data_IF_841294952712
#
_entry.id   IF_841294952712
#
_cell.length_a   1.000
_cell.length_b   1.000
_cell.length_c   1.000
_cell.angle_alpha   90.00
_cell.angle_beta   90.00
_cell.angle_gamma   90.00
#
_symmetry.space_group_name_H-M   'P 1'
#
loop_
_entity.id
_entity.type
_entity.pdbx_description
1 polymer ?
#
# COMPACT_ATOMS: atom_id res chain seq x y z
N UNK A 1 14.95 3.71 9.87
CA UNK A 1 14.52 3.84 8.29
C UNK A 1 13.31 3.96 7.90
N UNK A 2 13.19 5.92 6.94
CA UNK A 2 12.18 5.50 6.47
C UNK A 2 11.16 5.09 5.93
N UNK A 3 9.59 5.00 6.35
CA UNK A 3 9.22 4.06 5.43
C UNK A 3 9.23 5.00 3.97
N UNK A 4 9.31 3.96 2.83
CA UNK A 4 9.71 4.31 1.83
C UNK A 4 8.06 4.63 1.10
N UNK A 5 7.39 5.51 0.53
CA UNK A 5 5.97 6.16 -0.16
C UNK A 5 5.43 7.54 0.89
N UNK A 6 5.90 8.06 1.02
CA UNK A 6 5.80 9.75 1.39
C UNK A 6 5.85 10.59 0.04
N UNK A 7 5.07 11.00 -0.83
CA UNK A 7 5.23 11.74 -1.91
C UNK A 7 6.45 12.60 -1.62
N UNK A 8 7.02 13.47 -2.35
CA UNK A 8 8.25 14.28 -2.20
C UNK A 8 6.87 15.55 -1.45
N UNK A 9 7.10 15.69 -0.47
CA UNK A 9 6.18 16.86 0.21
C UNK A 9 6.84 17.76 1.13
N UNK A 10 6.73 18.76 0.61
CA UNK A 10 7.56 20.01 1.22
C UNK A 10 7.35 19.84 2.69
N UNK A 11 9.38 19.83 3.33
CA UNK A 11 8.83 19.80 4.40
C UNK A 11 8.17 20.53 5.31
N UNK A 12 7.84 21.54 5.51
CA UNK A 12 6.71 22.38 5.71
C UNK A 12 5.25 21.73 6.34
N UNK A 13 4.93 21.28 5.25
CA UNK A 13 3.45 20.50 5.10
C UNK A 13 3.80 18.76 6.08
N UNK A 14 4.88 18.31 5.63
CA UNK A 14 5.30 17.41 6.68
C UNK A 14 5.48 17.40 8.52
N UNK A 15 6.29 18.91 8.46
CA UNK A 15 5.91 19.62 10.06
C UNK A 15 4.51 19.50 10.47
N UNK A 16 3.64 20.42 9.44
CA UNK A 16 2.18 20.08 10.01
C UNK A 16 1.56 18.75 10.79
N UNK A 17 1.31 17.90 9.65
CA UNK A 17 1.42 16.34 9.94
C UNK A 17 2.24 15.81 11.76
N UNK A 18 3.00 16.28 11.35
CA UNK A 18 3.68 15.71 12.49
C UNK A 18 3.23 16.48 13.82
N UNK A 19 2.99 17.97 13.80
CA UNK A 19 2.34 18.57 14.81
C UNK A 19 1.28 18.41 15.31
N UNK A 20 0.04 17.89 13.84
CA UNK A 20 -1.30 17.31 14.26
C UNK A 20 -1.12 15.68 14.89
N UNK A 21 -0.23 14.90 14.48
CA UNK A 21 0.13 13.83 14.93
C UNK A 21 0.24 13.94 16.59
N UNK A 22 1.35 14.58 17.03
CA UNK A 22 1.52 14.75 18.50
C UNK A 22 0.50 15.49 19.06
N UNK A 23 -0.20 16.55 18.98
CA UNK A 23 -1.67 16.70 19.61
C UNK A 23 -2.54 15.86 18.98
N UNK A 24 -2.98 15.13 18.10
CA UNK A 24 -4.15 14.34 17.88
C UNK A 24 -5.39 15.17 17.21
N UNK A 25 -5.23 16.75 17.71
CA UNK A 25 -5.88 17.48 17.15
C UNK A 25 -5.73 18.97 17.25
N UNK A 26 -5.93 20.05 16.43
CA UNK A 26 -5.24 21.26 16.59
C UNK A 26 -6.08 22.40 15.72
N UNK A 27 -5.81 22.90 16.44
CA UNK A 27 -6.82 24.90 15.92
C UNK A 27 -5.12 25.84 14.73
N UNK A 28 -5.51 26.19 13.54
CA UNK A 28 -4.94 27.07 13.46
C UNK A 28 -3.77 27.98 13.93
N UNK A 29 -4.44 28.63 15.14
CA UNK A 29 -3.40 29.20 16.08
C UNK A 29 -2.21 28.44 16.70
N UNK A 30 -2.89 27.02 17.09
CA UNK A 30 -2.13 26.31 17.77
C UNK A 30 -0.81 25.61 16.78
N UNK A 31 -1.36 25.51 15.52
CA UNK A 31 -0.39 25.05 14.55
C UNK A 31 1.09 25.69 14.41
N UNK A 32 0.34 27.07 14.09
CA UNK A 32 1.39 28.51 13.72
C UNK A 32 2.31 28.92 15.39
N UNK A 33 1.41 28.01 16.47
CA UNK A 33 2.25 28.87 17.26
C UNK A 33 3.55 27.54 17.46
N UNK A 34 2.92 26.17 17.31
CA UNK A 34 4.12 24.84 17.47
C UNK A 34 5.40 25.09 16.24
N UNK A 35 4.89 25.89 15.42
CA UNK A 35 6.00 25.81 14.07
C UNK A 35 6.40 26.90 14.03
N UNK A 36 6.61 27.95 14.71
CA UNK A 36 7.02 29.23 14.23
C UNK A 36 6.61 29.69 12.43
N UNK A 37 4.96 29.69 12.70
CA UNK A 37 4.68 29.88 11.30
C UNK A 37 3.22 31.44 11.30
N UNK A 38 3.35 32.45 10.83
CA UNK A 38 2.26 33.15 10.91
C UNK A 38 0.91 32.14 10.25
N UNK A 39 -0.16 32.96 10.73
CA UNK A 39 -1.67 32.25 10.69
C UNK A 39 -1.91 32.38 8.99
N UNK A 40 -1.75 32.46 8.39
CA UNK A 40 -2.12 32.86 6.53
C UNK A 40 -1.18 31.37 6.27
N UNK A 41 0.10 31.16 6.17
CA UNK A 41 0.80 30.16 5.85
C UNK A 41 0.12 28.76 6.22
N UNK A 42 -0.14 28.89 7.54
CA UNK A 42 -0.69 27.18 7.99
C UNK A 42 -2.14 27.35 7.42
N UNK A 43 -2.66 28.63 7.01
CA UNK A 43 -3.96 28.12 6.41
C UNK A 43 -3.85 27.75 4.94
N UNK A 44 -2.93 27.95 4.42
CA UNK A 44 -2.93 27.58 3.07
C UNK A 44 -2.14 26.12 2.94
N UNK A 45 -1.16 25.96 3.85
CA UNK A 45 -0.93 24.56 4.05
C UNK A 45 -1.94 23.89 4.41
N UNK A 46 -2.98 23.75 5.20
CA UNK A 46 -3.87 22.95 5.72
C UNK A 46 -5.01 23.16 4.59
N UNK A 47 -4.91 24.14 3.46
CA UNK A 47 -5.95 23.86 2.68
C UNK A 47 -5.19 23.20 1.32
N UNK A 48 -3.95 22.89 1.22
CA UNK A 48 -3.11 22.03 0.65
C UNK A 48 -3.12 20.50 1.22
N UNK A 49 -2.85 20.14 2.21
CA UNK A 49 -3.51 18.71 3.18
C UNK A 49 -4.42 18.13 3.02
N UNK A 50 -5.52 19.16 3.25
CA UNK A 50 -7.09 18.70 2.66
C UNK A 50 -7.26 18.65 1.31
N UNK A 51 -6.76 19.25 0.47
CA UNK A 51 -6.96 18.86 -1.14
C UNK A 51 -6.32 17.54 -1.05
N UNK A 52 -5.82 17.19 -0.42
CA UNK A 52 -5.14 15.98 -0.69
C UNK A 52 -5.26 15.12 0.55
N UNK A 53 -6.44 14.76 1.02
CA UNK A 53 -6.96 14.27 2.06
C UNK A 53 -6.38 13.59 3.55
N UNK A 54 -5.40 14.35 3.32
CA UNK A 54 -4.54 14.42 4.60
C UNK A 54 -4.70 14.90 5.90
N UNK A 55 -5.65 16.10 5.88
CA UNK A 55 -5.96 16.45 7.16
C UNK A 55 -8.09 16.78 7.36
N UNK A 56 -8.71 16.81 7.51
CA UNK A 56 -10.19 16.89 7.74
C UNK A 56 -10.44 18.05 8.80
N UNK A 57 -11.60 19.20 8.56
CA UNK A 57 -12.16 20.15 9.71
C UNK A 57 -12.81 18.58 11.03
N UNK A 58 -12.78 18.77 12.02
CA UNK A 58 -13.03 18.23 13.23
C UNK A 58 -13.77 19.16 13.90
N UNK A 59 -15.12 20.14 13.46
CA UNK A 59 -15.75 20.54 14.17
C UNK A 59 -15.08 22.26 14.53
N UNK A 60 -15.75 22.75 15.66
CA UNK A 60 -15.11 24.20 16.11
C UNK A 60 -14.67 24.05 17.52
N UNK A 61 -13.72 24.91 17.84
CA UNK A 61 -13.64 25.31 19.35
C UNK A 61 -13.94 26.38 20.04
N UNK A 62 -14.61 26.68 20.93
CA UNK A 62 -14.91 28.24 21.41
C UNK A 62 -13.79 28.26 22.14
N UNK A 63 -13.24 29.52 21.97
CA UNK A 63 -11.78 30.12 23.00
C UNK A 63 -11.74 31.12 23.42
N UNK A 64 -13.19 31.49 24.17
CA UNK A 64 -12.99 33.13 24.77
C UNK A 64 -14.31 33.76 23.98
N UNK A 65 -14.23 35.24 23.94
CA UNK A 65 -15.25 36.08 23.11
C UNK A 65 -14.59 36.16 21.48
N UNK A 66 -15.42 35.77 20.65
CA UNK A 66 -14.64 35.64 19.54
C UNK A 66 -15.50 34.53 18.68
N UNK A 67 -15.06 34.50 16.97
CA UNK A 67 -15.29 33.52 16.12
C UNK A 67 -14.41 32.30 16.58
N UNK A 68 -15.64 31.15 16.71
CA UNK A 68 -15.06 29.40 16.91
C UNK A 68 -13.88 29.28 16.26
N UNK A 69 -12.69 28.59 16.25
CA UNK A 69 -11.52 28.25 15.77
C UNK A 69 -12.10 27.05 14.92
N UNK A 70 -11.86 26.94 13.86
CA UNK A 70 -12.23 25.25 13.12
C UNK A 70 -10.80 24.51 13.54
N UNK A 71 -11.36 23.40 14.28
CA UNK A 71 -10.29 22.18 14.56
C UNK A 71 -9.90 21.31 13.38
N UNK A 72 -8.65 20.72 13.46
CA UNK A 72 -8.30 20.00 12.06
C UNK A 72 -8.10 18.86 13.48
N UNK A 73 -7.94 17.30 12.07
CA UNK A 73 -7.56 16.51 12.73
C UNK A 73 -6.50 15.35 11.43
N UNK A 74 -5.98 14.31 11.53
CA UNK A 74 -5.63 13.83 10.44
C UNK A 74 -6.03 12.89 10.01
N UNK A 75 -6.20 12.20 8.40
CA UNK A 75 -6.97 11.63 7.91
C UNK A 75 -6.41 9.97 8.18
N UNK A 76 -7.42 9.10 7.71
CA UNK A 76 -7.03 7.99 7.70
C UNK A 76 -5.38 7.77 6.61
N UNK A 77 -5.91 8.37 5.58
CA UNK A 77 -4.74 8.27 4.65
C UNK A 77 -3.71 8.94 5.17
N UNK A 78 -3.53 10.26 5.75
CA UNK A 78 -2.45 10.78 6.71
C UNK A 78 -1.88 9.38 7.57
N UNK A 79 -2.94 8.75 8.08
CA UNK A 79 -1.93 7.86 9.48
C UNK A 79 -1.32 6.89 8.58
N UNK A 80 -1.49 6.51 7.21
CA UNK A 80 -0.18 5.46 6.63
C UNK A 80 0.65 6.42 6.21
N UNK A 81 1.31 7.56 6.72
CA UNK A 81 2.25 8.58 6.46
C UNK A 81 3.33 8.26 7.40
N UNK A 82 2.91 7.40 9.08
CA UNK A 82 3.72 7.25 9.88
C UNK A 82 4.27 6.17 10.18
N UNK A 83 5.39 5.66 10.90
CA UNK A 83 5.95 4.78 11.14
C UNK A 83 5.38 3.81 11.75
N UNK A 84 4.93 2.54 11.05
CA UNK A 84 4.20 1.56 11.08
C UNK A 84 5.25 0.01 11.06
N UNK A 85 5.12 -1.14 11.93
CA UNK A 85 5.97 -2.12 12.27
C UNK A 85 4.95 -3.30 11.83
N UNK A 86 3.90 -3.03 11.48
CA UNK A 86 3.27 -4.09 10.99
C UNK A 86 4.27 -5.62 10.24
N UNK A 87 4.56 -5.17 8.88
CA UNK A 87 5.71 -5.57 8.03
C UNK A 87 6.83 -6.64 9.19
N UNK A 88 7.41 -5.59 10.31
CA UNK A 88 8.35 -6.33 10.64
C UNK A 88 7.66 -7.15 11.87
N UNK A 89 6.81 -7.29 12.33
CA UNK A 89 5.89 -8.04 13.45
C UNK A 89 5.05 -9.39 12.45
N UNK A 90 4.46 -8.92 10.91
CA UNK A 90 3.73 -10.20 10.60
C UNK A 90 5.32 -11.23 9.82
N UNK A 91 6.78 -10.41 9.95
CA UNK A 91 7.57 -11.12 9.44
C UNK A 91 8.03 -12.07 10.94
N UNK A 92 8.36 -11.62 11.62
CA UNK A 92 8.30 -12.31 13.12
C UNK A 92 7.86 -13.05 13.53
N UNK A 93 6.62 -12.67 13.40
CA UNK A 93 5.16 -13.71 13.20
C UNK A 93 5.28 -15.57 12.57
N UNK A 94 5.53 -14.61 10.85
CA UNK A 94 5.77 -16.45 10.10
C UNK A 94 7.39 -17.05 10.76
N UNK A 95 8.06 -16.08 11.14
CA UNK A 95 9.52 -16.70 11.61
C UNK A 95 8.83 -17.94 12.58
N UNK A 96 8.76 -17.55 13.72
CA UNK A 96 8.27 -18.18 15.07
C UNK A 96 7.43 -19.47 14.60
N UNK A 97 6.32 -19.33 13.64
CA UNK A 97 5.37 -20.65 13.36
C UNK A 97 6.24 -21.53 12.91
N UNK A 98 7.35 -20.74 11.68
CA UNK A 98 8.06 -21.97 11.15
C UNK A 98 9.15 -22.68 12.33
N UNK A 99 9.96 -22.07 13.02
CA UNK A 99 10.57 -22.39 13.89
C UNK A 99 10.12 -23.46 15.02
N UNK A 100 8.92 -23.52 15.04
CA UNK A 100 7.81 -24.33 16.18
C UNK A 100 6.70 -24.94 15.13
N UNK A 101 7.41 -25.37 13.76
CA UNK A 101 7.22 -26.49 13.07
C UNK A 101 4.99 -26.63 12.90
N UNK A 102 5.23 -25.40 12.73
CA UNK A 102 3.59 -24.49 12.93
C UNK A 102 3.36 -24.14 10.98
N UNK A 103 4.43 -24.86 10.01
CA UNK A 103 3.87 -24.44 8.96
C UNK A 103 3.01 -24.96 8.09
N UNK A 104 2.24 -25.96 8.00
CA UNK A 104 0.98 -26.25 7.80
C UNK A 104 -0.22 -25.22 8.38
N UNK A 105 -0.06 -24.44 9.52
CA UNK A 105 -1.00 -22.77 9.73
C UNK A 105 -0.84 -21.95 8.30
N UNK A 106 0.55 -21.86 8.67
CA UNK A 106 0.95 -20.60 7.65
C UNK A 106 0.21 -20.77 6.14
N UNK A 107 0.46 -22.46 5.55
CA UNK A 107 0.13 -22.45 3.97
C UNK A 107 -1.52 -22.31 4.37
N UNK A 108 -2.36 -23.33 5.48
CA UNK A 108 -3.46 -22.89 5.27
C UNK A 108 -4.42 -21.61 5.29
N UNK A 109 -3.87 -20.45 6.19
CA UNK A 109 -4.00 -19.19 5.66
C UNK A 109 -3.75 -18.37 4.27
N UNK A 110 -2.17 -18.39 3.61
CA UNK A 110 -2.64 -18.01 2.65
C UNK A 110 -3.15 -18.75 1.60
N UNK A 111 -3.53 -19.99 1.52
CA UNK A 111 -4.41 -20.51 0.57
C UNK A 111 -5.87 -20.10 0.77
N UNK A 112 -6.31 -20.00 2.05
CA UNK A 112 -7.37 -19.52 2.12
C UNK A 112 -7.58 -17.52 1.91
N UNK A 113 -6.25 -16.92 2.51
CA UNK A 113 -6.30 -15.45 2.07
C UNK A 113 -6.59 -15.08 0.19
N UNK A 114 -5.49 -16.14 -0.26
CA UNK A 114 -6.23 -16.02 -2.00
C UNK A 114 -7.22 -16.61 -2.35
N UNK A 115 -7.67 -17.11 -1.54
CA UNK A 115 -9.00 -18.10 -2.25
C UNK A 115 -10.41 -17.37 -2.80
N UNK A 116 -10.58 -15.78 -1.89
CA UNK A 116 -11.32 -14.52 -1.96
C UNK A 116 -10.45 -14.03 -3.35
N UNK A 117 -9.61 -13.86 -3.52
CA UNK A 117 -9.17 -12.73 -4.60
C UNK A 117 -8.83 -13.68 -5.84
N UNK A 118 -8.97 -14.93 -5.83
CA UNK A 118 -9.15 -16.16 -7.09
C UNK A 118 -10.32 -16.04 -7.46
N UNK A 119 -11.41 -16.32 -6.82
CA UNK A 119 -12.84 -16.22 -6.54
C UNK A 119 -13.30 -14.84 -7.92
N UNK A 120 -12.88 -13.45 -6.51
CA UNK A 120 -13.29 -12.64 -7.79
C UNK A 120 -12.34 -12.53 -8.65
N UNK A 121 -11.19 -12.64 -8.97
CA UNK A 121 -10.06 -12.56 -10.32
C UNK A 121 -10.81 -13.20 -11.48
N UNK A 122 -11.14 -14.47 -10.93
CA UNK A 122 -11.49 -15.45 -11.55
C UNK A 122 -12.89 -14.86 -12.27
N UNK A 123 -14.10 -14.19 -11.47
CA UNK A 123 -15.69 -13.79 -12.11
C UNK A 123 -15.01 -12.95 -13.14
N UNK A 124 -13.84 -11.66 -13.08
CA UNK A 124 -13.46 -10.54 -13.79
C UNK A 124 -13.23 -11.14 -15.00
N UNK A 125 -12.22 -12.00 -15.02
CA UNK A 125 -11.67 -12.40 -16.60
C UNK A 125 -12.66 -13.56 -17.38
N UNK A 126 -13.74 -14.06 -16.31
CA UNK A 126 -14.25 -15.05 -17.52
C UNK A 126 -15.13 -14.45 -18.74
N UNK A 127 -14.80 -15.53 -19.39
CA UNK A 127 -15.53 -15.15 -21.29
C UNK A 127 -13.98 -13.89 -21.60
N UNK A 128 -13.11 -14.04 -20.96
CA UNK A 128 -11.98 -12.72 -21.80
C UNK A 128 -10.89 -13.76 -21.85
N UNK A 129 -10.50 -13.43 -22.97
CA UNK A 129 -8.82 -14.09 -23.92
C UNK A 129 -8.43 -13.26 -24.71
N UNK A 130 -7.09 -13.86 -24.70
CA UNK A 130 -5.87 -12.96 -25.44
C UNK A 130 -5.74 -11.64 -24.25
N UNK A 131 -5.02 -10.72 -25.58
CA UNK A 131 -4.87 -9.75 -25.02
C UNK A 131 -6.25 -9.10 -23.87
N UNK A 132 -7.31 -9.17 -24.10
CA UNK A 132 -8.47 -8.33 -22.93
C UNK A 132 -8.11 -9.18 -21.55
N UNK A 133 -7.69 -10.82 -21.53
CA UNK A 133 -7.49 -11.52 -20.55
C UNK A 133 -6.28 -11.01 -19.75
N UNK A 134 -5.06 -10.59 -20.35
CA UNK A 134 -4.36 -10.40 -20.05
C UNK A 134 -4.02 -8.99 -19.32
N UNK A 135 -4.70 -7.81 -19.71
CA UNK A 135 -5.17 -6.62 -19.46
C UNK A 135 -5.93 -6.42 -18.09
N UNK A 136 -6.82 -7.33 -18.07
CA UNK A 136 -7.43 -7.64 -17.12
C UNK A 136 -7.37 -8.16 -15.64
N UNK A 137 -6.04 -9.00 -16.09
CA UNK A 137 -5.20 -9.57 -14.85
C UNK A 137 -3.95 -8.53 -14.38
N UNK A 138 -3.65 -7.18 -15.43
CA UNK A 138 -3.05 -6.61 -14.97
C UNK A 138 -3.55 -5.27 -13.86
N UNK A 139 -4.89 -5.36 -14.49
CA UNK A 139 -5.65 -4.17 -13.84
C UNK A 139 -5.92 -4.99 -12.12
N UNK A 140 -5.79 -6.11 -12.16
CA UNK A 140 -6.22 -6.96 -10.88
C UNK A 140 -4.91 -7.12 -9.93
N UNK A 141 -4.25 -7.18 -10.47
CA UNK A 141 -2.59 -7.35 -9.63
C UNK A 141 -2.11 -5.79 -9.72
N UNK A 142 -2.59 -4.91 -10.41
CA UNK A 142 -2.24 -3.03 -9.64
C UNK A 142 -3.05 -2.75 -8.47
N UNK A 143 -4.25 -3.04 -8.35
CA UNK A 143 -5.19 -3.45 -7.47
C UNK A 143 -4.77 -3.77 -6.29
N UNK A 144 -3.76 -4.84 -6.16
CA UNK A 144 -3.53 -5.52 -5.49
C UNK A 144 -1.94 -5.11 -4.88
N UNK A 145 -1.69 -3.92 -5.44
CA UNK A 145 -0.77 -3.20 -5.59
C UNK A 145 0.77 -3.58 -5.98
N UNK A 146 1.04 -4.33 -7.02
CA UNK A 146 1.77 -5.05 -7.64
C UNK A 146 2.35 -4.06 -8.53
N UNK A 147 2.01 -2.95 -9.13
CA UNK A 147 2.66 -2.27 -10.02
C UNK A 147 3.25 -3.04 -11.46
N UNK A 148 2.17 -3.22 -11.79
CA UNK A 148 2.23 -4.43 -12.98
C UNK A 148 2.61 -3.68 -14.11
N UNK A 149 3.58 -3.82 -14.95
CA UNK A 149 4.19 -3.58 -16.12
C UNK A 149 4.02 -4.85 -17.24
N UNK A 150 3.50 -4.91 -18.71
CA UNK A 150 3.41 -5.54 -19.65
C UNK A 150 4.88 -5.08 -20.34
N UNK A 151 5.61 -5.95 -20.87
CA UNK A 151 7.13 -5.75 -21.99
C UNK A 151 6.89 -6.43 -23.17
N UNK A 152 7.71 -6.42 -23.85
CA UNK A 152 7.99 -7.28 -24.88
C UNK A 152 6.92 -7.54 -25.99
N UNK A 153 6.16 -6.30 -26.34
CA UNK A 153 4.46 -6.46 -27.12
C UNK A 153 3.25 -6.81 -25.98
N UNK A 154 4.04 -7.56 -24.99
CA UNK A 154 2.58 -8.08 -24.26
C UNK A 154 2.83 -9.36 -23.63
N UNK A 155 4.30 -9.80 -23.87
CA UNK A 155 4.48 -11.21 -23.30
C UNK A 155 5.09 -11.17 -22.06
N UNK A 156 5.79 -10.13 -21.67
CA UNK A 156 6.26 -10.38 -20.25
C UNK A 156 5.13 -9.61 -19.42
N UNK A 157 5.26 -9.81 -17.98
CA UNK A 157 4.42 -9.24 -17.00
C UNK A 157 5.73 -9.00 -16.07
N UNK A 158 6.00 -8.13 -15.63
CA UNK A 158 6.88 -7.58 -14.59
C UNK A 158 5.45 -6.93 -13.33
N UNK A 159 5.90 -7.16 -12.12
CA UNK A 159 5.21 -6.95 -11.21
C UNK A 159 6.43 -6.58 -10.29
N UNK A 160 6.08 -4.53 -10.43
CA UNK A 160 7.25 -3.46 -10.28
C UNK A 160 7.45 -3.82 -8.61
N UNK A 161 6.53 -4.25 -7.82
CA UNK A 161 5.90 -3.93 -6.51
C UNK A 161 5.65 -5.61 -5.17
N UNK A 162 6.36 -5.94 -4.80
CA UNK A 162 6.08 -6.40 -3.46
C UNK A 162 4.93 -6.24 -2.33
N UNK A 163 3.57 -6.24 -2.62
CA UNK A 163 2.81 -5.64 -1.15
C UNK A 163 3.23 -6.54 0.14
N UNK A 164 3.88 -7.89 -0.07
CA UNK A 164 4.63 -8.59 1.25
C UNK A 164 6.09 -8.43 1.41
N UNK A 165 6.40 -7.82 0.84
CA UNK A 165 8.06 -7.72 1.02
C UNK A 165 8.79 -7.80 2.50
N UNK A 166 8.32 -7.65 3.19
CA UNK A 166 8.93 -7.99 4.89
C UNK A 166 8.84 -9.45 5.25
N UNK A 167 7.23 -10.18 4.32
CA UNK A 167 6.98 -11.49 4.63
C UNK A 167 7.55 -11.99 4.23
N UNK A 168 7.94 -11.94 3.05
CA UNK A 168 8.22 -13.06 1.56
C UNK A 168 10.12 -13.13 2.11
N UNK A 169 10.28 -12.57 3.35
CA UNK A 169 12.05 -12.66 3.60
C UNK A 169 11.96 -13.96 4.86
N UNK A 170 10.64 -14.15 5.37
CA UNK A 170 10.25 -15.00 6.20
C UNK A 170 10.03 -16.88 5.37
N UNK A 171 9.03 -16.18 5.02
CA UNK A 171 8.49 -17.70 3.89
C UNK A 171 8.58 -17.66 2.26
N UNK A 172 8.36 -18.17 1.85
CA UNK A 172 8.38 -18.53 0.32
C UNK A 172 6.80 -18.31 -0.46
N UNK A 173 6.04 -19.01 0.47
CA UNK A 173 4.03 -18.68 0.98
C UNK A 173 3.62 -17.91 -0.06
N UNK A 174 3.54 -16.69 0.11
CA UNK A 174 3.23 -15.38 -0.92
C UNK A 174 3.72 -15.61 -1.99
N UNK A 175 4.68 -16.00 -2.37
CA UNK A 175 5.23 -15.78 -4.00
C UNK A 175 4.88 -17.08 -4.61
N UNK A 176 4.41 -18.43 -4.04
CA UNK A 176 3.64 -19.52 -4.36
C UNK A 176 2.52 -19.38 -4.99
N UNK A 177 1.71 -18.66 -3.66
CA UNK A 177 0.60 -18.45 -4.10
C UNK A 177 0.18 -17.21 -4.89
N UNK A 178 1.16 -16.65 -5.53
CA UNK A 178 1.00 -15.03 -6.42
C UNK A 178 0.89 -16.11 -7.51
N UNK A 179 1.62 -16.74 -7.76
CA UNK A 179 2.40 -16.99 -8.92
C UNK A 179 1.62 -18.36 -9.69
N UNK A 180 0.49 -19.40 -8.44
CA UNK A 180 -0.43 -20.03 -8.81
C UNK A 180 -1.63 -18.88 -9.03
N UNK A 181 -1.72 -18.19 -8.21
CA UNK A 181 -2.86 -17.04 -8.82
C UNK A 181 -2.50 -16.40 -10.13
N UNK A 182 -2.34 -15.99 -10.53
CA UNK A 182 -1.43 -15.20 -12.35
C UNK A 182 -1.44 -16.58 -13.01
N UNK A 183 -1.32 -17.91 -12.90
CA UNK A 183 -1.37 -19.17 -14.12
C UNK A 183 -3.32 -19.33 -13.76
N UNK A 184 -4.11 -19.27 -12.90
CA UNK A 184 -4.79 -19.38 -13.17
C UNK A 184 -5.83 -18.20 -14.05
N UNK A 185 -5.53 -17.34 -13.29
CA UNK A 185 -5.96 -15.52 -13.84
C UNK A 185 -5.71 -15.45 -15.17
N UNK A 186 -4.87 -15.86 -16.24
CA UNK A 186 -4.31 -16.07 -17.00
C UNK A 186 -4.74 -17.12 -17.75
N UNK A 187 -4.58 -18.26 -17.38
CA UNK A 187 -5.44 -19.71 -18.16
C UNK A 187 -3.91 -19.77 -19.16
N UNK A 188 -2.86 -19.54 -18.55
CA UNK A 188 -1.79 -20.46 -19.76
C UNK A 188 -0.72 -20.40 -19.11
N UNK A 189 0.42 -21.14 -19.76
CA UNK A 189 1.30 -21.47 -18.69
C UNK A 189 2.68 -19.95 -18.15
N UNK A 190 3.33 -20.15 -17.76
CA UNK A 190 3.86 -19.22 -17.00
C UNK A 190 5.34 -19.42 -16.19
N UNK A 191 6.48 -18.56 -17.10
CA UNK A 191 7.89 -19.14 -16.43
C UNK A 191 7.94 -17.96 -15.95
N UNK A 192 8.89 -18.26 -14.44
CA UNK A 192 9.19 -16.78 -13.77
C UNK A 192 10.93 -16.85 -14.36
N UNK A 193 11.19 -15.42 -14.83
CA UNK A 193 12.77 -15.46 -15.44
C UNK A 193 13.34 -14.13 -14.41
N UNK A 194 12.53 -13.46 -13.13
CA UNK A 194 13.30 -12.91 -12.40
C UNK A 194 12.58 -12.80 -11.06
N UNK A 195 13.13 -12.42 -10.29
CA UNK A 195 12.32 -13.16 -8.52
C UNK A 195 12.92 -11.74 -7.71
N UNK A 196 11.78 -10.99 -6.94
CA UNK A 196 12.54 -10.03 -6.03
C UNK A 196 13.53 -10.79 -5.07
N UNK A 197 12.80 -12.13 -4.71
CA UNK A 197 13.55 -12.40 -3.42
C UNK A 197 15.14 -12.88 -3.37
N UNK A 198 15.42 -12.84 -4.65
CA UNK A 198 16.50 -13.27 -5.49
C UNK A 198 17.91 -11.84 -5.46
N UNK A 199 17.06 -10.94 -5.19
CA UNK A 199 17.89 -9.60 -5.80
C UNK A 199 17.35 -9.06 -6.84
N UNK A 200 16.59 -9.46 -7.65
CA UNK A 200 15.95 -8.62 -8.66
C UNK A 200 14.97 -7.72 -8.31
N UNK A 201 15.03 -6.64 -9.45
CA UNK A 201 14.42 -5.33 -9.72
C UNK A 201 12.90 -5.31 -9.69
N UNK A 202 12.33 -6.83 -9.75
CA UNK A 202 11.16 -6.67 -10.37
C UNK A 202 10.66 -8.62 -10.43
N UNK A 203 9.29 -8.76 -9.90
CA UNK A 203 8.98 -10.48 -10.39
C UNK A 203 8.63 -10.36 -11.45
N UNK A 204 9.18 -11.07 -12.54
CA UNK A 204 9.18 -11.34 -14.32
C UNK A 204 8.94 -12.88 -14.22
N UNK A 205 7.60 -12.64 -14.67
CA UNK A 205 6.79 -13.50 -15.76
C UNK A 205 6.81 -13.51 -17.45
N UNK A 206 7.52 -14.42 -18.16
CA UNK A 206 7.00 -15.11 -18.87
C UNK A 206 5.90 -15.63 -19.68
N UNK A 207 4.74 -14.84 -20.20
CA UNK A 207 3.87 -15.98 -20.84
C UNK A 207 4.09 -16.40 -22.12
N UNK A 208 3.53 -17.76 -22.23
CA UNK A 208 3.36 -18.31 -23.47
C UNK A 208 2.07 -18.12 -24.29
N UNK A 209 1.89 -17.23 -24.93
CA UNK A 209 0.95 -16.59 -25.66
C UNK A 209 1.08 -17.33 -27.60
N UNK A 210 0.03 -18.37 -27.07
CA UNK A 210 -0.85 -18.79 -28.42
C UNK A 210 -1.72 -17.54 -28.86
#
# INVERSE_FOLDING_TARGET
>A
MTPQGIPLMKARLRSLLDALKYRGRATVPELASDLDLNVETVRDHLRTLESRDLVRRDGTLQQGPGRPEIVFILTPTAEALFPRREGEMLQALARYLVDHKQTPLLHDFFRSYVAERREQGLARVAGLTGKKRVREVVRIFDELGFMPVLEDHGDTLRLCHCPLRDLVQATDLPCREEIGLLRELLDGSLTRVAHMPDGDAACSYRMDLD
#
